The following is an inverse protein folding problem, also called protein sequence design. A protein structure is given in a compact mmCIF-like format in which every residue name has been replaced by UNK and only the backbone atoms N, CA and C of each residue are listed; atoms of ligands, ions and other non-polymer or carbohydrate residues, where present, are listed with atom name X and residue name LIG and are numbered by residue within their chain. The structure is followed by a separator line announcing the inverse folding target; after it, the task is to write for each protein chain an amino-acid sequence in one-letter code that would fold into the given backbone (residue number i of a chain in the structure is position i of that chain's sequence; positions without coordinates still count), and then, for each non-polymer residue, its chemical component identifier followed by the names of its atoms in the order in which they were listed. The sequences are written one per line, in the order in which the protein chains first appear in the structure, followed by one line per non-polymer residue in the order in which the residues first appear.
data_IF_768992378167
#
_entry.id   IF_768992378167
#
_cell.length_a   1.000
_cell.length_b   1.000
_cell.length_c   1.000
_cell.angle_alpha   90.00
_cell.angle_beta   90.00
_cell.angle_gamma   90.00
#
_symmetry.space_group_name_H-M   'P 1'
#
loop_
_entity.id
_entity.type
_entity.pdbx_description
1 polymer ?
#
# COMPACT_ATOMS: atom_id res chain seq x y z
N UNK A 1 -27.61 -11.77 20.18
CA UNK A 1 -26.43 -10.77 21.12
C UNK A 1 -25.11 -10.54 19.99
N UNK A 2 -24.33 -9.59 20.33
CA UNK A 2 -23.14 -9.31 19.52
C UNK A 2 -21.75 -9.97 20.63
N UNK A 3 -20.79 -10.63 19.80
CA UNK A 3 -19.69 -11.33 20.16
C UNK A 3 -18.53 -10.73 19.31
N UNK A 4 -17.52 -9.94 19.93
CA UNK A 4 -16.24 -9.72 19.46
C UNK A 4 -15.33 -10.87 18.49
N UNK A 5 -14.99 -10.94 17.27
CA UNK A 5 -13.56 -11.91 17.51
C UNK A 5 -12.58 -11.02 16.89
N UNK A 6 -10.89 -11.53 17.16
CA UNK A 6 -10.29 -11.65 16.98
C UNK A 6 -9.98 -11.55 15.31
N UNK A 7 -11.01 -11.89 14.33
CA UNK A 7 -10.61 -11.76 12.74
C UNK A 7 -11.63 -12.61 11.77
N UNK A 8 -12.48 -12.13 10.90
CA UNK A 8 -13.32 -12.38 10.06
C UNK A 8 -13.14 -13.86 10.17
N UNK A 9 -11.73 -14.51 10.17
CA UNK A 9 -11.72 -16.02 10.38
C UNK A 9 -12.38 -16.88 11.15
N UNK A 10 -12.10 -15.89 12.18
CA UNK A 10 -12.00 -16.72 13.89
C UNK A 10 -13.39 -17.02 14.33
N UNK A 11 -14.35 -15.77 13.69
CA UNK A 11 -15.96 -15.58 14.00
C UNK A 11 -16.37 -16.52 12.62
N UNK A 12 -15.76 -16.65 11.76
CA UNK A 12 -16.29 -18.55 10.61
C UNK A 12 -16.06 -19.39 10.90
N UNK A 13 -15.04 -19.36 11.61
CA UNK A 13 -14.90 -20.55 12.28
C UNK A 13 -15.78 -21.10 13.35
N UNK A 14 -15.89 -19.92 14.38
CA UNK A 14 -17.01 -20.16 15.32
C UNK A 14 -18.40 -20.51 14.71
N UNK A 15 -18.53 -19.50 14.23
CA UNK A 15 -20.28 -20.62 13.37
C UNK A 15 -20.09 -21.43 12.63
N UNK A 16 -19.11 -21.92 12.43
CA UNK A 16 -19.15 -23.29 12.29
C UNK A 16 -19.45 -24.39 12.99
N UNK A 17 -18.65 -23.68 14.25
CA UNK A 17 -18.25 -25.28 14.99
C UNK A 17 -19.79 -24.33 16.30
N UNK A 18 -20.39 -23.45 16.36
CA UNK A 18 -21.26 -23.32 17.19
C UNK A 18 -23.09 -22.56 16.98
N UNK A 19 -23.91 -23.78 16.94
CA UNK A 19 -25.20 -24.04 16.66
C UNK A 19 -25.72 -22.50 17.27
N UNK A 20 -26.22 -21.87 16.00
CA UNK A 20 -27.16 -21.27 16.03
C UNK A 20 -26.61 -19.62 16.17
N UNK A 21 -25.04 -19.79 15.39
CA UNK A 21 -24.28 -18.62 15.43
C UNK A 21 -23.88 -17.98 13.84
N UNK A 22 -24.25 -16.83 13.83
CA UNK A 22 -23.44 -16.47 12.25
C UNK A 22 -22.53 -15.30 12.49
N UNK A 23 -21.91 -15.58 11.30
CA UNK A 23 -20.65 -14.19 11.33
C UNK A 23 -20.79 -13.63 10.17
N UNK A 24 -20.16 -12.08 10.14
CA UNK A 24 -19.65 -11.11 9.20
C UNK A 24 -18.63 -11.44 9.39
N UNK A 25 -18.53 -12.12 7.41
CA UNK A 25 -17.06 -12.09 6.99
C UNK A 25 -16.33 -11.84 5.33
N UNK A 26 -15.96 -11.84 5.36
CA UNK A 26 -15.99 -12.17 3.43
C UNK A 26 -16.02 -13.58 3.03
N UNK A 27 -16.80 -13.43 1.77
CA UNK A 27 -17.12 -14.71 0.80
C UNK A 27 -16.09 -15.92 0.82
N UNK A 28 -14.96 -15.73 0.71
CA UNK A 28 -13.67 -16.70 1.16
C UNK A 28 -13.53 -17.56 2.48
N UNK A 29 -13.91 -16.49 3.34
CA UNK A 29 -14.70 -17.38 4.55
C UNK A 29 -15.43 -18.62 4.17
N UNK A 30 -16.59 -17.88 3.75
CA UNK A 30 -17.74 -19.01 3.26
C UNK A 30 -17.59 -20.64 3.03
N UNK A 31 -16.70 -19.72 2.24
CA UNK A 31 -15.89 -21.07 0.75
C UNK A 31 -15.21 -21.80 2.07
N UNK A 32 -13.80 -21.13 2.66
CA UNK A 32 -13.20 -22.44 3.47
C UNK A 32 -13.55 -23.05 4.44
N UNK A 33 -14.60 -22.02 5.52
CA UNK A 33 -15.40 -23.14 6.33
C UNK A 33 -16.79 -23.11 5.93
N UNK A 34 -16.95 -23.99 4.85
CA UNK A 34 -18.12 -24.50 4.08
C UNK A 34 -19.47 -24.03 5.13
N UNK A 35 -19.37 -22.71 5.05
CA UNK A 35 -20.78 -21.76 5.53
C UNK A 35 -21.83 -21.26 4.38
N UNK A 36 -23.21 -21.44 5.04
CA UNK A 36 -23.79 -20.96 4.08
C UNK A 36 -23.95 -19.49 4.32
N UNK A 37 -24.50 -18.75 3.28
CA UNK A 37 -24.27 -16.92 2.93
C UNK A 37 -25.95 -16.72 3.42
N UNK A 38 -25.89 -16.07 4.58
CA UNK A 38 -27.49 -16.19 4.85
C UNK A 38 -27.60 -14.43 4.51
N UNK A 39 -27.00 -13.42 4.06
CA UNK A 39 -26.82 -12.23 2.96
C UNK A 39 -25.84 -11.94 2.97
N UNK A 40 -25.88 -11.10 1.46
CA UNK A 40 -24.71 -10.93 0.97
C UNK A 40 -24.44 -9.16 0.99
N UNK A 41 -23.58 -8.69 0.41
CA UNK A 41 -23.44 -7.23 0.20
C UNK A 41 -23.50 -6.33 1.71
N UNK A 42 -23.83 -6.68 2.62
CA UNK A 42 -24.03 -5.94 3.97
C UNK A 42 -22.89 -4.77 4.15
N UNK A 43 -21.88 -4.47 3.30
CA UNK A 43 -20.90 -3.72 3.53
C UNK A 43 -21.55 -2.04 3.98
N UNK A 44 -21.37 -1.37 4.22
CA UNK A 44 -21.86 0.49 4.81
C UNK A 44 -21.22 0.60 3.17
N UNK A 45 -20.27 0.56 2.38
CA UNK A 45 -19.52 0.90 1.54
C UNK A 45 -18.87 0.23 0.29
N UNK A 46 -19.59 0.14 -0.49
CA UNK A 46 -19.04 -0.64 -1.90
C UNK A 46 -17.78 -0.73 -2.39
N UNK A 47 -17.17 0.38 -1.97
CA UNK A 47 -15.59 1.32 -2.30
C UNK A 47 -14.46 0.24 -1.19
N UNK A 48 -15.10 -0.30 -0.17
CA UNK A 48 -14.31 -0.61 0.77
C UNK A 48 -12.72 -1.78 0.29
N UNK A 49 -12.18 -1.43 0.45
CA UNK A 49 -10.91 -1.87 -0.58
C UNK A 49 -9.72 -2.17 0.34
N UNK A 50 -9.42 -3.50 0.08
CA UNK A 50 -8.06 -4.24 0.86
C UNK A 50 -6.79 -4.07 0.21
N UNK A 51 -5.96 -3.24 0.25
CA UNK A 51 -4.70 -3.36 -0.68
C UNK A 51 -3.90 -4.36 -0.31
N UNK A 52 -3.42 -5.50 -0.41
CA UNK A 52 -2.26 -6.66 -0.37
C UNK A 52 -0.85 -6.55 -0.78
N UNK A 53 0.38 -6.54 -0.47
CA UNK A 53 1.25 -6.15 -0.95
C UNK A 53 2.28 -7.88 -1.22
N UNK A 54 2.02 -8.22 -2.29
CA UNK A 54 3.25 -9.60 -2.60
C UNK A 54 4.42 -9.15 -2.40
N UNK A 55 5.32 -9.97 -1.15
CA UNK A 55 6.38 -9.65 -0.62
C UNK A 55 7.41 -10.63 -1.41
N UNK A 56 8.57 -10.24 -1.93
CA UNK A 56 9.74 -11.03 -3.16
C UNK A 56 10.53 -10.77 -2.70
N UNK A 57 11.83 -11.49 -3.14
CA UNK A 57 13.42 -11.33 -3.41
C UNK A 57 13.20 -10.97 -4.66
N UNK A 58 12.44 -10.98 -5.53
CA UNK A 58 12.54 -11.06 -6.72
C UNK A 58 12.23 -9.73 -7.84
N UNK A 59 13.06 -9.06 -8.63
CA UNK A 59 12.93 -8.02 -9.29
C UNK A 59 12.35 -8.37 -10.30
N UNK A 60 10.62 -7.57 -10.53
CA UNK A 60 9.98 -7.90 -11.42
C UNK A 60 10.33 -6.80 -12.53
N UNK A 61 10.51 -7.64 -14.27
CA UNK A 61 10.44 -6.95 -15.39
C UNK A 61 9.26 -5.80 -15.57
N UNK A 62 9.22 -4.74 -16.35
CA UNK A 62 8.28 -3.33 -16.75
C UNK A 62 7.54 -4.32 -17.20
N UNK A 63 5.88 -4.56 -17.13
CA UNK A 63 4.83 -5.01 -17.79
C UNK A 63 4.52 -3.82 -18.61
N UNK A 64 4.92 -2.39 -19.02
CA UNK A 64 4.10 -1.53 -19.61
C UNK A 64 3.00 -0.36 -18.68
N UNK A 65 2.71 -1.24 -17.94
CA UNK A 65 1.59 -0.18 -16.73
C UNK A 65 1.78 -0.93 -15.03
N UNK A 66 3.08 -0.50 -14.95
CA UNK A 66 3.55 -0.46 -13.40
C UNK A 66 3.65 0.73 -12.27
N UNK A 67 3.55 0.38 -11.20
CA UNK A 67 3.81 1.25 -10.03
C UNK A 67 5.52 0.98 -9.91
N UNK A 68 5.96 2.09 -9.08
CA UNK A 68 7.05 1.86 -8.38
C UNK A 68 6.67 2.26 -6.88
N UNK A 69 7.32 1.73 -5.75
CA UNK A 69 7.28 2.14 -4.44
C UNK A 69 8.44 2.68 -4.13
N UNK A 70 8.40 3.94 -3.64
CA UNK A 70 9.53 4.29 -2.96
C UNK A 70 9.45 4.71 -1.33
N UNK A 71 10.93 4.38 -0.37
CA UNK A 71 10.89 5.00 0.87
C UNK A 71 12.11 6.02 0.64
N UNK A 72 11.58 7.55 1.26
CA UNK A 72 12.13 8.69 1.14
C UNK A 72 12.06 9.28 2.41
N UNK A 73 13.16 9.92 2.33
CA UNK A 73 13.18 11.45 3.67
C UNK A 73 13.80 12.26 3.36
N UNK A 74 13.48 13.34 4.10
CA UNK A 74 14.18 14.84 3.42
C UNK A 74 15.72 14.95 4.61
N UNK A 75 16.46 15.70 4.02
CA UNK A 75 17.53 16.08 4.59
C UNK A 75 17.51 16.81 5.44
N UNK A 76 16.55 17.96 5.45
CA UNK A 76 16.28 18.70 6.41
C UNK A 76 15.14 18.38 7.02
N UNK A 77 14.57 18.78 8.36
CA UNK A 77 13.41 18.62 8.71
C UNK A 77 12.49 19.89 9.41
N UNK A 78 13.91 21.15 9.28
CA UNK A 78 13.47 22.36 9.74
C UNK A 78 12.91 23.10 8.95
N UNK A 79 13.01 23.19 7.29
CA UNK A 79 12.93 24.21 6.31
C UNK A 79 11.33 24.12 5.47
N UNK A 80 11.33 24.98 5.67
CA UNK A 80 9.79 25.01 5.25
C UNK A 80 9.85 24.66 3.51
N UNK A 81 8.95 23.79 3.10
CA UNK A 81 8.86 23.42 1.39
C UNK A 81 9.90 21.83 1.08
N UNK A 82 10.55 21.33 1.80
CA UNK A 82 11.50 20.54 2.05
C UNK A 82 10.98 19.33 1.34
N UNK A 83 10.07 18.78 1.69
CA UNK A 83 9.07 17.94 1.01
C UNK A 83 8.85 18.07 -0.20
N UNK A 84 7.96 19.12 -0.52
CA UNK A 84 7.76 20.14 -2.53
C UNK A 84 9.35 20.11 -3.02
N UNK A 85 10.36 19.92 -2.57
CA UNK A 85 12.04 20.39 -3.33
C UNK A 85 12.06 18.57 -3.26
N UNK A 86 11.95 18.02 -2.43
CA UNK A 86 12.08 16.50 -2.47
C UNK A 86 11.32 16.31 -4.09
N UNK A 87 10.06 16.34 -4.01
CA UNK A 87 9.34 15.69 -4.76
C UNK A 87 8.71 16.51 -6.24
N UNK A 88 9.87 17.40 -6.27
CA UNK A 88 9.84 18.20 -7.77
C UNK A 88 10.12 17.83 -8.43
N UNK A 89 10.88 16.48 -8.76
CA UNK A 89 11.40 15.51 -9.78
C UNK A 89 10.07 15.13 -10.47
N UNK A 90 9.32 14.09 -10.03
CA UNK A 90 8.55 13.68 -10.00
C UNK A 90 7.63 14.99 -11.23
N UNK A 91 7.41 16.07 -10.42
CA UNK A 91 6.53 16.94 -11.68
C UNK A 91 7.08 17.23 -13.03
N UNK A 92 8.37 17.73 -12.71
CA UNK A 92 9.54 18.02 -13.88
C UNK A 92 9.39 16.70 -14.73
N UNK A 93 9.20 15.39 -14.61
CA UNK A 93 9.02 14.04 -15.26
C UNK A 93 7.74 13.86 -15.99
N UNK A 94 6.82 14.94 -15.22
CA UNK A 94 5.33 14.26 -15.74
C UNK A 94 4.82 13.21 -15.02
N UNK A 95 5.63 12.41 -13.96
CA UNK A 95 5.42 11.32 -13.47
C UNK A 95 4.17 11.39 -11.98
N UNK A 96 3.15 10.80 -11.95
CA UNK A 96 2.06 10.73 -11.02
C UNK A 96 2.79 9.73 -10.03
N UNK A 97 1.93 10.72 -8.70
CA UNK A 97 2.41 10.08 -7.49
C UNK A 97 0.72 9.59 -7.11
N UNK A 98 0.73 8.45 -7.18
CA UNK A 98 -0.72 7.57 -6.80
C UNK A 98 -1.25 7.77 -4.88
N UNK A 99 -0.01 8.02 -4.41
CA UNK A 99 -0.34 7.59 -2.91
C UNK A 99 1.23 8.73 -2.20
N UNK A 100 0.91 8.96 -0.95
CA UNK A 100 1.82 9.46 -0.39
C UNK A 100 1.37 8.83 1.03
N UNK A 101 1.99 8.94 1.98
CA UNK A 101 2.09 8.16 3.39
C UNK A 101 3.04 8.45 4.23
N UNK A 102 3.62 9.54 5.28
CA UNK A 102 4.16 9.99 6.53
C UNK A 102 4.35 9.15 7.42
N UNK A 103 5.06 8.25 8.11
CA UNK A 103 5.81 7.91 9.09
C UNK A 103 6.71 8.48 10.04
N UNK A 104 6.43 8.43 11.39
CA UNK A 104 7.51 9.27 12.26
C UNK A 104 9.12 8.11 12.09
N UNK A 105 10.25 8.33 12.03
CA UNK A 105 11.04 7.38 11.83
C UNK A 105 11.68 7.36 13.23
N UNK A 106 11.77 5.67 13.92
CA UNK A 106 12.15 5.63 14.67
C UNK A 106 13.66 5.74 14.98
N UNK A 107 14.12 5.99 14.06
CA UNK A 107 15.96 6.25 14.55
C UNK A 107 16.04 7.99 14.85
N UNK A 108 15.30 8.90 14.86
CA UNK A 108 15.54 10.22 15.28
C UNK A 108 13.72 10.66 15.84
N UNK A 109 13.98 11.24 17.18
CA UNK A 109 12.68 12.32 16.92
C UNK A 109 12.49 13.00 16.07
N UNK A 110 11.29 13.56 15.68
CA UNK A 110 10.92 14.90 14.74
C UNK A 110 11.33 14.88 13.34
N UNK A 111 11.82 13.29 12.58
CA UNK A 111 11.66 13.44 11.71
C UNK A 111 11.01 12.38 10.97
N UNK A 112 10.63 12.34 10.02
CA UNK A 112 9.74 11.57 9.27
C UNK A 112 10.04 10.54 7.88
N UNK A 113 9.60 9.46 7.70
CA UNK A 113 9.79 8.90 6.42
C UNK A 113 8.56 8.93 5.51
N UNK A 114 8.30 9.17 4.35
CA UNK A 114 7.94 9.08 3.40
C UNK A 114 7.86 7.29 2.85
N UNK A 115 6.27 6.96 2.15
CA UNK A 115 5.77 5.40 1.56
C UNK A 115 5.47 6.52 0.33
N UNK A 116 5.81 6.56 -0.57
CA UNK A 116 5.32 7.25 -2.12
C UNK A 116 5.46 5.76 -3.21
N UNK A 117 4.31 5.99 -3.52
CA UNK A 117 3.80 4.80 -5.11
C UNK A 117 4.21 6.18 -6.24
N UNK A 118 4.42 5.48 -7.04
CA UNK A 118 4.56 6.22 -8.23
C UNK A 118 4.23 5.59 -9.73
N UNK A 119 3.48 5.99 -10.45
CA UNK A 119 3.60 5.11 -11.86
C UNK A 119 4.66 5.28 -12.85
N UNK A 120 4.43 3.59 -13.49
CA UNK A 120 6.06 3.39 -14.24
C UNK A 120 6.69 2.67 -13.20
N UNK A 121 7.04 2.05 -13.84
CA UNK A 121 8.13 1.11 -13.56
C UNK A 121 9.79 1.80 -13.22
N UNK A 122 10.89 0.91 -12.34
CA UNK A 122 11.63 2.00 -12.48
C UNK A 122 13.00 2.20 -13.12
N UNK A 123 12.43 1.32 -13.92
CA UNK A 123 13.74 1.01 -15.52
C UNK A 123 13.18 1.77 -16.46
N UNK A 124 11.97 2.09 -16.64
CA UNK A 124 11.47 2.89 -17.47
C UNK A 124 11.86 4.67 -17.37
N UNK A 125 12.41 4.55 -19.03
CA UNK A 125 13.04 5.90 -19.84
C UNK A 125 12.80 7.27 -19.26
N UNK A 126 11.37 7.11 -18.71
CA UNK A 126 10.70 8.70 -18.08
C UNK A 126 10.84 8.67 -16.93
N UNK A 127 11.13 7.48 -16.34
CA UNK A 127 11.40 7.07 -14.47
C UNK A 127 12.44 7.48 -14.24
N UNK A 128 13.41 6.67 -14.65
CA UNK A 128 14.81 6.66 -14.37
C UNK A 128 15.58 7.71 -14.05
N UNK A 129 15.55 8.67 -14.83
CA UNK A 129 16.51 10.11 -14.77
C UNK A 129 15.62 10.88 -13.10
N UNK A 130 14.15 10.89 -12.57
CA UNK A 130 13.64 11.34 -11.71
C UNK A 130 13.69 11.00 -10.43
N UNK A 131 14.00 9.47 -10.49
CA UNK A 131 14.68 8.33 -9.35
C UNK A 131 16.30 8.95 -9.35
N UNK A 132 16.73 9.18 -10.01
CA UNK A 132 18.30 9.92 -10.28
C UNK A 132 18.61 11.02 -9.14
N UNK A 133 17.27 12.53 -9.50
CA UNK A 133 17.54 13.40 -8.96
C UNK A 133 17.11 13.29 -7.31
N UNK A 134 15.80 11.84 -6.80
CA UNK A 134 15.32 11.99 -5.83
C UNK A 134 16.43 11.51 -4.70
N UNK A 135 17.06 10.67 -5.65
CA UNK A 135 18.12 9.56 -4.72
C UNK A 135 19.33 10.91 -4.26
N UNK A 136 19.44 12.14 -5.39
CA UNK A 136 20.71 12.78 -4.86
C UNK A 136 19.99 13.85 -3.75
N UNK A 137 18.58 14.17 -3.66
CA UNK A 137 18.13 15.77 -3.03
C UNK A 137 17.96 14.84 -1.52
N UNK A 138 17.06 13.08 -1.23
CA UNK A 138 17.07 12.50 -0.07
C UNK A 138 18.17 12.42 0.84
N UNK A 139 17.74 12.51 2.21
CA UNK A 139 18.65 11.77 2.93
C UNK A 139 18.69 10.59 2.94
N UNK A 140 17.13 9.64 3.14
CA UNK A 140 16.85 8.21 2.49
C UNK A 140 16.32 8.21 1.39
N UNK A 141 16.77 7.15 0.80
CA UNK A 141 16.29 6.66 -0.83
C UNK A 141 16.66 5.31 -1.27
N UNK A 142 15.37 4.60 -1.13
CA UNK A 142 15.21 3.28 -1.36
C UNK A 142 13.98 2.67 -2.25
N UNK A 143 14.14 2.38 -3.73
CA UNK A 143 12.97 1.43 -4.16
C UNK A 143 12.57 0.79 -3.57
N UNK A 144 11.75 0.30 -3.34
CA UNK A 144 11.23 -1.38 -2.58
C UNK A 144 10.65 -2.13 -3.66
N UNK A 145 10.11 -1.31 -4.59
CA UNK A 145 10.00 -2.51 -5.81
C UNK A 145 9.55 -1.79 -6.95
N UNK A 146 9.06 -2.20 -8.08
CA UNK A 146 8.26 -2.00 -9.30
C UNK A 146 7.76 -3.33 -9.72
N UNK A 147 6.13 -3.46 -9.63
CA UNK A 147 5.19 -4.15 -10.07
C UNK A 147 4.27 -3.70 -10.76
N UNK A 148 3.26 -4.37 -11.25
CA UNK A 148 1.96 -4.55 -12.48
C UNK A 148 1.30 -3.64 -11.33
N UNK A 149 0.30 -3.04 -11.94
CA UNK A 149 -0.96 -2.26 -11.29
C UNK A 149 -1.71 -2.91 -11.28
N UNK A 150 -2.37 -3.66 -9.89
CA UNK A 150 -3.96 -4.00 -9.79
C UNK A 150 -4.70 -3.97 -10.88
N UNK A 151 -5.59 -4.42 -11.75
CA UNK A 151 -6.90 -5.06 -12.04
C UNK A 151 -7.84 -5.07 -11.37
N UNK A 152 -8.67 -3.73 -11.17
CA UNK A 152 -10.00 -3.69 -10.60
C UNK A 152 -10.89 -3.82 -11.16
#
# INVERSE_FOLDING_TARGET
ELHPASSNAEGARRARDEVGTAAIAGDAAAEVYNLTKLVADIEDRPDNTTRFLVIGRKLLKASGKDKTSLLLSTKDTGDAGALQKLLAPLAEHQINMSRIESRPSRRRKWHYVFFVDIDGHADDPGVAPALGQLRKQAQLFRVLGSYPKAVL
#
